data_IF_093101090163
#
_entry.id   IF_093101090163
#
_cell.length_a   1.000
_cell.length_b   1.000
_cell.length_c   1.000
_cell.angle_alpha   90.00
_cell.angle_beta   90.00
_cell.angle_gamma   90.00
#
_symmetry.space_group_name_H-M   'P 1'
#
loop_
_entity.id
_entity.type
_entity.pdbx_description
1 polymer ?
#
# COMPACT_ATOMS: atom_id res chain seq x y z
N UNK A 1 -14.59 -4.69 14.49
CA UNK A 1 -13.08 -4.39 14.95
C UNK A 1 -11.89 -3.15 13.90
N UNK A 2 -11.43 -2.94 15.20
CA UNK A 2 -10.33 -1.99 14.35
C UNK A 2 -9.22 -2.72 13.80
N UNK A 3 -8.05 -2.28 13.29
CA UNK A 3 -7.01 -2.82 12.85
C UNK A 3 -6.36 -3.99 14.12
N UNK A 4 -5.79 -2.63 14.47
CA UNK A 4 -5.03 -3.69 16.01
C UNK A 4 -5.85 -4.87 16.56
N UNK A 5 -6.61 -5.05 16.98
CA UNK A 5 -7.78 -6.00 16.78
C UNK A 5 -7.79 -7.26 16.61
N UNK A 6 -7.78 -6.75 14.69
CA UNK A 6 -7.59 -7.91 14.09
C UNK A 6 -6.38 -8.43 13.99
N UNK A 7 -5.52 -7.49 14.24
CA UNK A 7 -4.19 -8.17 14.20
C UNK A 7 -3.50 -8.98 14.81
N UNK A 8 -4.19 -8.44 16.14
CA UNK A 8 -3.96 -9.57 17.35
C UNK A 8 -4.76 -10.82 17.35
N UNK A 9 -5.87 -11.01 17.09
CA UNK A 9 -6.74 -12.41 16.39
C UNK A 9 -5.68 -13.02 15.88
N UNK A 10 -5.02 -12.53 14.22
CA UNK A 10 -4.57 -13.46 14.01
C UNK A 10 -3.21 -13.65 14.10
N UNK A 11 -2.51 -12.68 14.91
CA UNK A 11 -1.55 -13.24 15.42
C UNK A 11 -1.55 -14.67 16.17
N UNK A 12 -2.60 -14.50 17.01
CA UNK A 12 -2.95 -16.10 18.21
C UNK A 12 -2.86 -16.96 17.00
N UNK A 13 -3.70 -16.88 16.33
CA UNK A 13 -4.56 -17.52 14.82
C UNK A 13 -2.97 -18.37 13.88
N UNK A 14 -2.10 -17.27 13.86
CA UNK A 14 -0.86 -17.59 12.92
C UNK A 14 0.36 -18.04 14.08
N UNK A 15 0.10 -17.90 15.36
CA UNK A 15 1.39 -18.75 16.68
C UNK A 15 0.34 -20.07 16.74
N UNK A 16 -0.80 -20.70 16.28
CA UNK A 16 -1.31 -21.77 16.41
C UNK A 16 -0.91 -22.81 15.16
N UNK A 17 -0.76 -22.16 14.39
CA UNK A 17 -0.53 -22.27 12.85
C UNK A 17 0.55 -22.72 12.65
N UNK A 18 1.61 -21.95 13.69
CA UNK A 18 3.73 -22.17 13.21
C UNK A 18 3.61 -21.56 12.16
N UNK A 19 3.16 -20.30 11.93
CA UNK A 19 3.06 -19.77 10.69
C UNK A 19 4.02 -18.39 10.86
N UNK A 20 5.08 -19.08 10.53
CA UNK A 20 6.14 -17.70 10.75
C UNK A 20 6.20 -16.69 10.23
N UNK A 21 5.99 -16.45 8.88
CA UNK A 21 5.85 -15.67 7.71
C UNK A 21 4.88 -14.85 8.09
N UNK A 22 3.47 -14.96 8.36
CA UNK A 22 2.43 -14.49 8.86
C UNK A 22 2.68 -13.65 10.19
N UNK A 23 3.62 -14.22 11.13
CA UNK A 23 3.67 -13.81 12.45
C UNK A 23 4.79 -12.48 11.97
N UNK A 24 5.60 -12.61 11.51
CA UNK A 24 6.38 -11.51 11.05
C UNK A 24 5.80 -10.52 10.01
N UNK A 25 4.82 -10.77 9.41
CA UNK A 25 4.38 -9.53 8.92
C UNK A 25 2.98 -8.63 9.54
N UNK A 26 2.39 -9.79 10.24
CA UNK A 26 1.87 -9.34 11.42
C UNK A 26 2.16 -8.34 12.89
N UNK A 27 3.33 -8.74 13.28
CA UNK A 27 4.64 -8.20 14.05
C UNK A 27 4.51 -6.82 13.80
N UNK A 28 5.16 -6.54 12.10
CA UNK A 28 5.16 -5.61 11.48
C UNK A 28 4.47 -4.33 11.59
N UNK A 29 2.88 -5.30 11.15
CA UNK A 29 2.31 -3.83 11.47
C UNK A 29 1.32 -3.60 12.94
N UNK A 30 1.87 -4.53 13.52
CA UNK A 30 1.40 -4.06 15.37
C UNK A 30 2.40 -3.07 15.85
N UNK A 31 3.61 -3.14 15.15
CA UNK A 31 4.71 -2.34 15.87
C UNK A 31 4.61 -1.22 15.04
N UNK A 32 4.37 -1.15 14.17
CA UNK A 32 3.99 0.21 13.15
C UNK A 32 2.88 1.02 13.94
N UNK A 33 1.37 0.22 13.81
CA UNK A 33 0.26 0.90 14.71
C UNK A 33 0.96 1.42 16.23
N UNK A 34 1.91 0.92 17.20
CA UNK A 34 2.47 1.65 18.33
C UNK A 34 3.23 2.19 18.37
N UNK A 35 3.62 2.17 17.11
CA UNK A 35 4.58 3.83 16.77
C UNK A 35 3.50 4.73 16.63
N UNK A 36 2.93 4.27 15.86
CA UNK A 36 1.70 5.58 15.21
C UNK A 36 0.76 6.04 16.54
N UNK A 37 0.70 5.09 17.35
CA UNK A 37 -0.18 6.05 18.87
C UNK A 37 0.69 6.82 19.72
N UNK A 38 1.68 6.57 19.94
CA UNK A 38 3.03 6.94 20.91
C UNK A 38 3.29 8.28 19.71
N UNK A 39 3.45 8.74 18.65
CA UNK A 39 4.35 9.86 17.97
C UNK A 39 3.47 10.83 18.06
N UNK A 40 2.18 10.89 19.07
CA UNK A 40 1.55 12.22 18.96
C UNK A 40 0.22 12.42 17.78
N UNK A 41 0.18 11.20 17.28
CA UNK A 41 -1.25 11.24 16.50
C UNK A 41 -2.69 11.04 17.35
N UNK A 42 -2.37 10.86 18.73
CA UNK A 42 -3.38 10.21 19.33
C UNK A 42 -3.38 8.68 19.59
N UNK A 43 -4.76 8.54 20.71
CA UNK A 43 -4.73 7.30 21.24
C UNK A 43 -5.22 5.99 20.46
N UNK A 44 -6.01 6.47 19.26
CA UNK A 44 -6.88 6.15 18.45
C UNK A 44 -6.81 6.65 17.35
N UNK A 45 -6.44 5.83 16.10
CA UNK A 45 -6.01 5.73 14.55
C UNK A 45 -7.39 5.88 13.72
N UNK A 46 -7.40 6.36 12.88
CA UNK A 46 -8.66 6.77 11.87
C UNK A 46 -8.45 5.31 11.27
N UNK A 47 -9.77 4.83 10.14
CA UNK A 47 -9.25 4.14 9.31
C UNK A 47 -8.36 4.43 8.18
N UNK A 48 -8.22 5.74 7.57
CA UNK A 48 -7.77 6.69 7.11
C UNK A 48 -5.67 6.28 7.47
N UNK A 49 -5.94 6.71 8.69
CA UNK A 49 -4.73 6.57 8.97
C UNK A 49 -3.95 4.86 9.28
N UNK A 50 -4.79 3.94 9.48
CA UNK A 50 -4.43 2.70 9.38
C UNK A 50 -4.22 2.38 7.51
N UNK A 51 -5.28 2.86 6.91
CA UNK A 51 -4.52 3.08 5.42
C UNK A 51 -3.18 3.28 5.25
N UNK A 52 -2.81 4.32 5.43
CA UNK A 52 -1.63 4.73 4.90
C UNK A 52 -0.56 4.53 5.68
N UNK A 53 -1.10 3.83 7.34
CA UNK A 53 0.21 2.87 7.67
C UNK A 53 0.54 1.81 7.09
N UNK A 54 -0.04 0.32 6.43
CA UNK A 54 -0.08 -0.02 5.74
C UNK A 54 0.69 0.22 4.16
N UNK A 55 -0.25 0.74 3.33
CA UNK A 55 0.72 1.39 2.88
C UNK A 55 2.45 1.73 2.79
N UNK A 56 2.20 2.64 3.72
CA UNK A 56 3.64 2.84 4.01
C UNK A 56 4.73 1.86 4.30
N UNK A 57 4.28 0.85 4.77
CA UNK A 57 4.80 -0.23 5.62
C UNK A 57 5.13 -1.29 4.15
N UNK A 58 3.77 -1.46 2.93
CA UNK A 58 4.43 -1.96 1.77
C UNK A 58 5.65 -1.11 0.39
N UNK A 59 5.71 0.14 1.02
CA UNK A 59 6.36 0.87 -0.32
C UNK A 59 7.74 0.80 0.74
N UNK A 60 7.94 0.45 1.68
CA UNK A 60 9.12 0.44 2.19
C UNK A 60 10.02 -0.90 2.51
N UNK A 61 9.18 -2.53 1.95
CA UNK A 61 9.05 -3.58 1.88
C UNK A 61 9.31 -3.85 0.03
N UNK A 62 8.69 -3.15 -0.48
CA UNK A 62 9.32 -2.91 -2.25
C UNK A 62 10.17 -2.24 -2.92
N UNK A 63 10.67 -1.39 -1.90
CA UNK A 63 11.86 -0.55 -1.94
C UNK A 63 12.95 -1.74 -1.55
N UNK A 64 13.09 -2.25 -0.49
CA UNK A 64 13.28 -3.10 -0.03
C UNK A 64 13.58 -4.09 -0.38
N UNK A 65 12.87 -4.78 -1.27
CA UNK A 65 12.47 -6.02 -2.39
C UNK A 65 13.87 -5.82 -3.66
N UNK A 66 13.66 -4.64 -4.29
CA UNK A 66 14.05 -4.13 -5.51
C UNK A 66 15.28 -3.92 -5.25
N UNK A 67 16.22 -3.44 -4.04
CA UNK A 67 17.39 -3.44 -3.60
C UNK A 67 18.09 -4.85 -3.17
N UNK A 68 17.08 -5.89 -2.54
CA UNK A 68 17.64 -7.31 -3.19
C UNK A 68 17.44 -8.08 -4.06
N UNK A 69 16.62 -7.82 -4.96
CA UNK A 69 16.16 -8.35 -6.50
C UNK A 69 17.49 -8.00 -7.01
N UNK A 70 18.33 -6.87 -7.09
CA UNK A 70 19.24 -6.23 -7.95
C UNK A 70 20.48 -7.33 -7.21
N UNK A 71 20.64 -7.42 -6.05
CA UNK A 71 21.73 -7.70 -5.63
C UNK A 71 21.61 -8.85 -5.50
N UNK A 72 20.62 -10.18 -6.01
CA UNK A 72 20.61 -11.38 -6.19
C UNK A 72 20.58 -12.22 -4.79
N UNK A 73 19.87 -11.22 -3.62
CA UNK A 73 19.59 -11.61 -2.46
C UNK A 73 18.21 -12.72 -2.33
N UNK A 74 18.20 -13.86 -3.15
CA UNK A 74 16.62 -14.21 -2.81
C UNK A 74 16.10 -14.22 -1.74
N UNK A 75 17.13 -15.02 -0.85
CA UNK A 75 16.89 -15.42 0.36
C UNK A 75 15.92 -13.98 1.47
N UNK A 76 16.69 -12.92 0.89
CA UNK A 76 15.68 -11.83 1.74
C UNK A 76 14.50 -11.15 1.26
N UNK A 77 14.97 -11.07 -0.40
CA UNK A 77 14.05 -10.90 -1.39
C UNK A 77 12.28 -12.03 -0.87
N UNK A 78 12.65 -13.48 -0.27
CA UNK A 78 11.87 -14.07 -0.35
C UNK A 78 10.92 -13.70 0.96
N UNK A 79 11.59 -13.14 1.89
CA UNK A 79 11.11 -12.76 3.27
C UNK A 79 10.11 -11.44 3.11
N UNK A 80 11.04 -10.26 2.13
CA UNK A 80 10.40 -9.38 1.86
C UNK A 80 8.77 -9.17 1.21
N UNK A 81 8.88 -10.14 -0.20
CA UNK A 81 7.59 -10.79 -0.63
C UNK A 81 6.51 -11.49 -0.01
N UNK A 82 6.97 -12.11 0.96
CA UNK A 82 5.91 -12.97 2.14
C UNK A 82 5.76 -11.79 2.99
N UNK A 83 6.04 -10.87 3.90
CA UNK A 83 5.66 -9.52 4.75
C UNK A 83 4.74 -9.01 3.78
N UNK A 84 4.67 -8.48 2.45
CA UNK A 84 4.40 -7.60 1.76
C UNK A 84 2.94 -8.39 1.15
N UNK A 85 2.75 -9.74 1.09
CA UNK A 85 1.48 -10.02 0.91
C UNK A 85 0.72 -10.73 2.05
N UNK A 86 1.63 -10.60 3.32
CA UNK A 86 0.62 -10.31 4.78
C UNK A 86 -0.26 -9.33 5.06
N UNK A 87 0.25 -7.94 4.47
CA UNK A 87 0.25 -6.66 4.98
C UNK A 87 -1.18 -6.13 3.84
N UNK A 88 -0.80 -6.40 2.67
CA UNK A 88 -1.57 -6.58 1.51
C UNK A 88 -3.01 -6.84 1.69
N UNK A 89 -3.13 -7.79 2.35
CA UNK A 89 -4.55 -8.53 3.08
C UNK A 89 -5.33 -7.54 3.76
N UNK A 90 -4.81 -6.82 4.41
CA UNK A 90 -5.35 -5.93 5.13
C UNK A 90 -5.63 -4.51 4.79
N UNK A 91 -5.36 -4.27 3.22
CA UNK A 91 -5.18 -3.14 2.42
C UNK A 91 -6.63 -3.86 1.38
N UNK A 92 -7.43 -2.59 0.85
CA UNK A 92 -8.57 -2.98 -0.52
C UNK A 92 -7.37 -3.61 -1.18
N UNK A 93 -8.50 -4.25 -2.31
CA UNK A 93 -7.78 -4.88 -3.53
C UNK A 93 -7.20 -4.04 -4.43
N UNK A 94 -5.42 -4.10 -4.64
CA UNK A 94 -4.88 -3.45 -5.19
C UNK A 94 -4.95 -3.55 -6.70
N UNK A 95 -5.19 -2.60 -7.28
CA UNK A 95 -5.26 -2.65 -8.66
C UNK A 95 -4.02 -3.11 -9.89
N UNK A 96 -4.86 -4.08 -10.54
CA UNK A 96 -3.56 -4.37 -11.67
C UNK A 96 -3.12 -3.24 -12.75
N UNK A 97 -2.57 -3.11 -13.24
CA UNK A 97 -1.94 -1.84 -14.36
C UNK A 97 -2.62 -1.91 -15.31
N UNK A 98 -3.86 -2.71 -16.10
CA UNK A 98 -4.97 -2.60 -17.02
C UNK A 98 -6.11 -2.06 -16.06
N UNK A 99 -6.69 -2.12 -15.39
CA UNK A 99 -7.17 -1.61 -14.53
C UNK A 99 -7.00 -0.40 -13.90
N UNK A 100 -5.86 -0.07 -13.43
CA UNK A 100 -5.63 1.38 -13.01
C UNK A 100 -5.36 1.96 -14.36
N UNK A 101 -5.35 2.06 -15.73
CA UNK A 101 -5.06 2.74 -16.99
C UNK A 101 -6.35 2.97 -17.05
N UNK A 102 -7.32 1.81 -16.98
CA UNK A 102 -8.80 2.23 -17.31
C UNK A 102 -9.40 3.30 -16.48
N UNK A 103 -9.20 3.17 -14.91
CA UNK A 103 -9.93 3.98 -14.31
C UNK A 103 -8.85 5.42 -14.23
N UNK A 104 -7.74 5.10 -14.34
CA UNK A 104 -7.00 6.93 -14.56
C UNK A 104 -7.75 7.54 -16.11
N UNK A 105 -7.47 6.68 -17.26
CA UNK A 105 -8.42 7.01 -18.23
C UNK A 105 -9.79 7.64 -18.33
N UNK A 106 -10.53 6.90 -17.17
CA UNK A 106 -11.79 7.72 -17.26
C UNK A 106 -12.21 8.89 -16.07
N UNK A 107 -11.12 9.14 -15.15
CA UNK A 107 -10.62 10.08 -14.38
C UNK A 107 -9.93 11.50 -15.53
N UNK A 108 -9.39 11.16 -16.30
CA UNK A 108 -8.73 12.22 -17.58
C UNK A 108 -10.17 12.94 -18.27
N UNK A 109 -10.96 11.86 -18.56
CA UNK A 109 -12.17 12.05 -19.50
C UNK A 109 -13.16 12.95 -18.63
N UNK A 110 -13.20 12.93 -17.32
CA UNK A 110 -14.07 13.43 -16.53
C UNK A 110 -13.81 14.53 -16.50
N UNK A 111 -12.06 15.04 -15.82
CA UNK A 111 -11.44 16.25 -15.75
C UNK A 111 -11.72 17.18 -16.93
N UNK A 112 -11.43 16.64 -17.99
CA UNK A 112 -11.09 17.44 -19.19
C UNK A 112 -10.17 17.64 -19.53
N UNK A 113 -8.73 17.30 -18.64
CA UNK A 113 -7.37 17.16 -18.92
C UNK A 113 -6.92 16.86 -20.31
N UNK A 114 -5.89 17.49 -21.29
CA UNK A 114 -5.53 17.04 -22.37
C UNK A 114 -4.01 17.30 -22.59
N UNK A 115 -3.64 17.27 -21.33
CA UNK A 115 -1.58 17.62 -21.63
C UNK A 115 -1.16 17.60 -20.39
N UNK A 116 -0.01 17.08 -20.39
CA UNK A 116 0.70 17.56 -19.25
C UNK A 116 0.96 18.58 -18.19
N UNK A 117 0.35 19.18 -18.35
CA UNK A 117 0.20 20.66 -17.60
C UNK A 117 -0.91 20.22 -16.55
N UNK A 118 -1.98 19.49 -17.24
CA UNK A 118 -3.00 19.19 -16.00
C UNK A 118 -2.97 17.80 -15.07
N UNK A 119 -1.96 17.48 -15.31
CA UNK A 119 -1.44 15.83 -14.04
C UNK A 119 -1.84 16.46 -13.05
N UNK A 120 -1.54 18.05 -11.87
CA UNK A 120 -1.91 18.44 -10.97
C UNK A 120 -3.47 18.40 -10.91
N UNK A 121 -4.39 18.24 -11.80
CA UNK A 121 -5.94 18.03 -11.35
C UNK A 121 -5.89 16.53 -11.50
N UNK A 122 -5.90 15.88 -12.39
CA UNK A 122 -5.74 14.51 -12.37
C UNK A 122 -5.51 13.86 -11.30
N UNK A 123 -4.42 14.39 -10.56
CA UNK A 123 -3.37 13.74 -9.61
C UNK A 123 -4.33 13.70 -8.26
N UNK A 124 -5.33 15.15 -8.28
CA UNK A 124 -6.08 15.48 -6.74
C UNK A 124 -7.26 14.62 -7.06
N UNK A 125 -7.78 14.45 -7.91
CA UNK A 125 -9.24 13.58 -8.36
C UNK A 125 -8.72 11.60 -8.11
N UNK A 126 -7.46 11.42 -8.95
CA UNK A 126 -6.55 10.27 -8.41
C UNK A 126 -6.24 9.46 -7.14
N UNK A 127 -5.75 10.69 -6.36
CA UNK A 127 -5.65 10.18 -5.02
C UNK A 127 -6.72 10.05 -4.29
N UNK A 128 -7.90 10.92 -4.57
CA UNK A 128 -8.85 10.39 -3.34
C UNK A 128 -9.63 9.23 -3.85
N UNK A 129 -9.94 8.96 -5.32
CA UNK A 129 -11.06 7.53 -6.02
C UNK A 129 -9.88 6.19 -5.64
N UNK A 130 -8.95 6.37 -5.80
CA UNK A 130 -7.66 5.24 -5.72
C UNK A 130 -7.13 4.81 -4.41
N UNK A 131 -7.12 5.87 -3.24
CA UNK A 131 -6.84 5.73 -2.16
C UNK A 131 -6.78 4.02 -1.53
N UNK A 132 -5.79 4.19 -1.01
CA UNK A 132 -5.56 2.54 -0.70
C UNK A 132 -5.14 1.16 -1.71
N UNK A 133 -5.58 1.46 -3.36
CA UNK A 133 -6.16 0.80 -4.26
C UNK A 133 -4.50 0.50 -4.95
N UNK A 134 -3.57 1.95 -5.21
CA UNK A 134 -2.75 2.35 -5.83
C UNK A 134 -1.48 2.50 -4.88
N UNK A 135 -0.44 2.86 -5.18
CA UNK A 135 0.50 3.73 -4.10
C UNK A 135 0.28 5.22 -5.63
N UNK A 136 0.83 6.17 -4.68
CA UNK A 136 0.94 7.75 -5.42
C UNK A 136 1.82 7.88 -6.82
N UNK A 137 2.92 7.44 -6.58
CA UNK A 137 4.27 6.61 -7.61
C UNK A 137 3.84 6.28 -8.61
N UNK A 138 2.88 4.95 -8.05
CA UNK A 138 2.31 4.25 -9.79
C UNK A 138 1.24 4.98 -10.60
N UNK A 139 0.41 5.67 -9.65
CA UNK A 139 -0.88 6.84 -10.36
C UNK A 139 -0.12 7.64 -10.96
N UNK A 140 0.49 8.36 -10.65
CA UNK A 140 1.63 9.23 -11.19
C UNK A 140 2.16 9.15 -12.23
N UNK A 141 2.63 7.81 -12.21
CA UNK A 141 3.74 7.46 -13.24
C UNK A 141 2.50 7.14 -14.50
N UNK A 142 1.57 6.78 -14.54
CA UNK A 142 0.50 6.23 -15.52
C UNK A 142 -0.23 7.53 -15.80
N UNK A 143 -0.48 8.58 -15.15
CA UNK A 143 -1.35 9.60 -15.29
C UNK A 143 -0.07 10.38 -16.28
N UNK A 144 0.90 10.18 -15.97
CA UNK A 144 2.11 11.30 -17.20
C UNK A 144 1.71 10.57 -18.49
N UNK A 145 2.15 9.14 -18.30
CA UNK A 145 1.95 7.95 -19.25
C UNK A 145 0.74 8.38 -20.22
N UNK A 146 -0.67 8.76 -20.02
CA UNK A 146 -2.00 8.56 -20.97
C UNK A 146 -1.98 10.30 -21.27
N UNK A 147 -1.29 11.55 -20.37
CA UNK A 147 -1.56 12.72 -20.31
C UNK A 147 -0.38 13.11 -21.97
N UNK A 148 0.61 12.02 -22.18
CA UNK A 148 1.52 12.58 -22.93
C UNK A 148 1.43 11.73 -23.98
N UNK A 149 0.02 11.13 -24.54
CA UNK A 149 -0.31 10.49 -25.53
C UNK A 149 -1.17 11.33 -26.63
#
# INVERSE_FOLDING_TARGET
MNLEQQIMAQMKDAMKAKDEAGLRGLRAIKAAILIAKTSGAGSELTADDEMKLLQKLVKQRKDSLEIFQQQNRTDLSKKEEEEIAIIEKFLPKQLGADELKTMIAAIIAETGANSPADMGKVMGVASKQLAGKADGKTISAVVKELLSK
#
